data_IF_312281770031
#
_entry.id   IF_312281770031
#
_cell.length_a   1.000
_cell.length_b   1.000
_cell.length_c   1.000
_cell.angle_alpha   90.00
_cell.angle_beta   90.00
_cell.angle_gamma   90.00
#
_symmetry.space_group_name_H-M   'P 1'
#
loop_
_entity.id
_entity.type
_entity.pdbx_description
1 polymer ?
#
# COMPACT_ATOMS: atom_id res chain seq x y z
N UNK A 1 1.89 10.32 -8.81
CA UNK A 1 3.35 9.50 -9.44
C UNK A 1 2.96 9.98 -10.97
N UNK A 2 4.09 11.18 -11.71
CA UNK A 2 3.86 11.64 -12.95
C UNK A 2 4.94 12.59 -12.90
N UNK A 3 5.75 12.74 -12.16
CA UNK A 3 6.98 14.10 -12.16
C UNK A 3 8.34 13.30 -12.22
N UNK A 4 8.67 12.41 -12.14
CA UNK A 4 10.01 11.66 -12.43
C UNK A 4 10.93 11.20 -13.37
N UNK A 5 9.37 11.08 -14.24
CA UNK A 5 9.93 10.66 -15.53
C UNK A 5 10.08 11.57 -16.77
N UNK A 6 9.18 12.67 -16.86
CA UNK A 6 9.43 13.76 -17.55
C UNK A 6 10.44 15.17 -17.50
N UNK A 7 10.95 15.15 -15.79
CA UNK A 7 12.01 15.32 -15.14
C UNK A 7 13.66 15.25 -15.95
N UNK A 8 13.65 13.37 -16.26
CA UNK A 8 14.73 12.79 -16.96
C UNK A 8 14.82 13.15 -18.41
N UNK A 9 13.20 13.37 -19.07
CA UNK A 9 13.47 13.39 -20.59
C UNK A 9 13.96 15.15 -20.93
N UNK A 10 14.02 16.08 -20.26
CA UNK A 10 14.08 17.11 -20.25
C UNK A 10 15.48 17.79 -20.10
N UNK A 11 16.52 16.74 -19.20
CA UNK A 11 17.79 17.67 -19.23
C UNK A 11 18.82 16.77 -20.27
N UNK A 12 18.59 16.36 -21.44
CA UNK A 12 19.37 16.33 -23.05
C UNK A 12 19.45 17.21 -23.41
N UNK A 13 19.26 19.04 -23.51
CA UNK A 13 18.90 19.73 -24.13
C UNK A 13 19.98 20.67 -23.82
N UNK A 14 21.03 21.51 -24.42
CA UNK A 14 22.32 22.59 -23.90
C UNK A 14 21.04 23.83 -23.45
N UNK A 15 21.61 24.57 -22.79
CA UNK A 15 20.52 25.70 -22.39
C UNK A 15 20.98 26.81 -23.23
N UNK A 16 19.82 27.16 -24.04
CA UNK A 16 19.39 28.28 -24.85
C UNK A 16 20.51 29.24 -24.12
N UNK A 17 21.19 29.39 -25.08
CA UNK A 17 22.37 30.65 -25.29
C UNK A 17 21.89 31.86 -25.40
N UNK A 18 21.62 31.60 -26.46
CA UNK A 18 20.90 33.08 -27.08
C UNK A 18 19.12 32.79 -27.98
N UNK A 19 18.42 34.29 -27.86
CA UNK A 19 17.65 34.66 -28.69
C UNK A 19 17.48 35.69 -29.24
N UNK A 20 17.25 35.66 -30.90
CA UNK A 20 17.21 36.49 -32.04
C UNK A 20 18.65 37.70 -31.60
N UNK A 21 19.67 37.16 -31.33
CA UNK A 21 21.18 37.98 -30.81
C UNK A 21 21.49 38.06 -29.57
N UNK A 22 20.37 38.41 -28.47
CA UNK A 22 20.21 38.35 -27.25
C UNK A 22 20.84 37.35 -26.34
N UNK A 23 21.98 37.49 -25.34
CA UNK A 23 22.05 36.72 -24.30
C UNK A 23 21.76 36.25 -23.55
N UNK A 24 20.93 35.39 -23.54
CA UNK A 24 20.04 34.78 -22.17
C UNK A 24 21.05 34.33 -20.55
N UNK A 25 20.38 35.24 -20.00
CA UNK A 25 20.91 34.81 -18.29
C UNK A 25 19.66 34.84 -17.78
N UNK A 26 19.87 33.36 -17.70
CA UNK A 26 18.93 32.36 -16.53
C UNK A 26 18.81 32.67 -15.22
N UNK A 27 19.44 32.76 -14.91
CA UNK A 27 19.52 33.27 -13.05
C UNK A 27 18.83 34.48 -12.75
N UNK A 28 19.29 35.70 -13.59
CA UNK A 28 18.79 36.91 -13.65
C UNK A 28 17.11 37.54 -14.40
N UNK A 29 16.88 36.29 -14.87
CA UNK A 29 16.04 36.04 -16.40
C UNK A 29 16.06 37.99 -16.98
N UNK A 30 17.04 37.78 -17.61
CA UNK A 30 17.40 38.74 -18.56
C UNK A 30 18.04 38.22 -19.68
N UNK A 31 17.90 39.20 -21.12
CA UNK A 31 18.65 39.16 -22.19
C UNK A 31 19.03 40.17 -22.59
N UNK A 32 19.93 40.18 -22.37
CA UNK A 32 21.58 41.31 -22.94
C UNK A 32 21.73 41.33 -24.46
N UNK A 33 22.21 42.57 -24.95
CA UNK A 33 23.33 43.06 -25.91
C UNK A 33 23.83 43.34 -25.34
N UNK A 34 25.08 44.29 -26.28
CA UNK A 34 26.10 45.18 -26.51
C UNK A 34 25.41 46.74 -26.13
N UNK A 35 24.19 46.60 -26.45
CA UNK A 35 23.48 48.17 -25.95
C UNK A 35 22.38 47.98 -25.38
N UNK A 36 21.49 47.05 -24.68
CA UNK A 36 20.84 46.96 -23.80
C UNK A 36 20.28 45.43 -23.18
N UNK A 37 19.46 45.87 -21.76
CA UNK A 37 19.29 45.13 -20.94
C UNK A 37 17.64 45.03 -21.01
N UNK A 38 17.14 43.38 -21.71
CA UNK A 38 15.90 43.80 -21.33
C UNK A 38 14.99 42.56 -19.74
N UNK A 39 14.73 43.50 -19.00
CA UNK A 39 14.11 42.51 -17.84
C UNK A 39 12.48 41.88 -17.49
N UNK A 40 12.94 40.24 -17.35
CA UNK A 40 11.13 40.05 -17.17
C UNK A 40 11.16 39.24 -15.95
N UNK A 41 9.51 39.39 -16.09
CA UNK A 41 9.22 38.93 -14.59
C UNK A 41 9.28 37.42 -14.74
N UNK A 42 9.30 36.18 -13.80
CA UNK A 42 9.02 35.22 -13.94
C UNK A 42 8.01 34.37 -15.11
N UNK A 43 6.89 34.89 -14.88
CA UNK A 43 5.97 34.35 -15.59
C UNK A 43 6.21 34.54 -17.28
N UNK A 44 6.37 35.47 -17.56
CA UNK A 44 7.10 36.64 -18.63
C UNK A 44 8.08 35.89 -19.26
N UNK A 45 9.56 35.28 -18.71
CA UNK A 45 10.14 34.69 -18.38
C UNK A 45 10.50 33.10 -18.74
N UNK A 46 9.08 32.48 -18.18
CA UNK A 46 8.38 31.21 -18.53
C UNK A 46 8.33 30.90 -20.11
N UNK A 47 7.26 32.20 -19.86
CA UNK A 47 6.27 31.99 -21.51
C UNK A 47 7.25 32.10 -22.39
N UNK A 48 8.58 32.81 -22.58
CA UNK A 48 9.78 33.12 -23.14
C UNK A 48 10.14 32.09 -23.48
N UNK A 49 10.89 31.06 -22.33
CA UNK A 49 11.69 29.95 -22.46
C UNK A 49 10.82 28.78 -23.13
N UNK A 50 9.46 28.69 -22.64
CA UNK A 50 8.82 27.33 -23.09
C UNK A 50 8.81 27.92 -24.79
N UNK A 51 8.57 28.64 -25.21
CA UNK A 51 8.16 29.60 -26.84
C UNK A 51 9.76 29.20 -27.69
N UNK A 52 10.77 29.16 -27.02
CA UNK A 52 11.81 28.84 -27.27
C UNK A 52 12.53 27.55 -28.04
N UNK A 53 11.88 26.46 -27.01
CA UNK A 53 12.21 25.31 -26.16
C UNK A 53 11.59 24.54 -27.20
N UNK A 54 10.11 24.87 -27.83
CA UNK A 54 9.09 24.67 -28.25
C UNK A 54 9.75 24.88 -29.74
N UNK A 55 10.38 25.50 -30.24
CA UNK A 55 10.97 26.17 -31.53
C UNK A 55 11.54 25.23 -32.48
N UNK A 56 11.39 24.99 -33.60
CA UNK A 56 10.53 25.85 -34.77
C UNK A 56 9.11 25.71 -34.61
N UNK A 57 8.45 24.35 -33.74
CA UNK A 57 7.36 24.26 -33.27
C UNK A 57 5.93 25.67 -32.58
N UNK A 58 4.97 25.48 -32.77
CA UNK A 58 3.80 26.46 -32.57
C UNK A 58 3.77 25.73 -30.96
N UNK A 59 4.01 26.48 -29.35
CA UNK A 59 3.29 26.13 -28.22
C UNK A 59 1.91 26.36 -27.83
N UNK A 60 1.61 25.20 -27.94
CA UNK A 60 -0.35 25.33 -27.30
C UNK A 60 -0.44 25.87 -26.22
N UNK A 61 -1.81 26.49 -26.26
CA UNK A 61 -2.02 27.82 -24.87
C UNK A 61 -1.98 26.51 -24.09
N UNK A 62 -3.06 25.01 -23.86
CA UNK A 62 -2.80 24.27 -23.12
C UNK A 62 -1.59 23.92 -22.15
N UNK A 63 -0.24 23.58 -23.42
CA UNK A 63 1.25 23.76 -23.21
C UNK A 63 1.20 24.76 -22.23
N UNK A 64 0.98 25.87 -22.46
CA UNK A 64 1.82 27.28 -21.93
C UNK A 64 0.76 27.40 -20.59
N UNK A 65 -0.20 27.18 -20.18
CA UNK A 65 -1.03 26.92 -19.13
C UNK A 65 -0.17 26.12 -18.18
N UNK A 66 -0.74 24.78 -18.67
CA UNK A 66 -0.13 23.87 -17.65
C UNK A 66 1.37 24.30 -17.23
N UNK A 67 2.63 24.66 -18.15
CA UNK A 67 4.02 24.66 -17.89
C UNK A 67 4.13 25.83 -16.96
N UNK A 68 3.31 26.62 -17.24
CA UNK A 68 3.76 28.09 -16.34
C UNK A 68 2.66 28.11 -15.17
N UNK A 69 1.47 28.04 -15.47
CA UNK A 69 0.91 28.39 -14.20
C UNK A 69 -0.20 27.22 -13.45
N UNK A 70 0.77 26.00 -13.37
CA UNK A 70 0.72 24.47 -12.69
C UNK A 70 0.27 24.92 -11.30
N UNK A 71 -1.12 24.63 -11.01
CA UNK A 71 -1.53 24.56 -9.67
C UNK A 71 -2.37 25.85 -9.41
N UNK A 72 -2.54 26.75 -10.42
CA UNK A 72 -3.35 28.16 -10.61
C UNK A 72 -4.18 28.22 -11.45
N UNK A 73 -6.06 28.49 -11.14
CA UNK A 73 -6.16 28.98 -11.50
C UNK A 73 -6.53 30.32 -12.55
N UNK A 74 -6.41 29.77 -13.87
CA UNK A 74 -6.12 31.20 -14.52
C UNK A 74 -7.01 31.13 -16.06
N UNK A 75 -7.56 32.26 -16.72
CA UNK A 75 -8.23 31.73 -18.01
C UNK A 75 -7.11 31.67 -19.04
N UNK A 76 -7.15 31.49 -20.33
CA UNK A 76 -6.62 31.87 -21.51
C UNK A 76 -6.33 33.28 -21.89
N UNK A 77 -6.89 34.14 -21.07
CA UNK A 77 -6.78 36.01 -21.10
C UNK A 77 -5.11 36.08 -20.47
N UNK A 78 -4.84 35.49 -19.53
CA UNK A 78 -3.68 35.43 -18.90
C UNK A 78 -2.31 35.10 -19.77
N UNK A 79 -2.64 34.18 -21.15
CA UNK A 79 -1.98 34.06 -21.83
C UNK A 79 -1.19 34.88 -22.67
N UNK A 80 -2.60 36.01 -23.55
CA UNK A 80 -2.93 37.05 -23.70
C UNK A 80 -2.18 37.97 -23.31
N UNK A 81 -2.25 38.33 -22.19
CA UNK A 81 -1.66 39.66 -21.41
C UNK A 81 0.15 39.30 -21.50
N UNK A 82 0.42 38.17 -20.92
CA UNK A 82 1.61 37.88 -21.29
C UNK A 82 2.09 37.67 -22.48
N UNK A 83 1.92 37.24 -23.23
CA UNK A 83 2.16 37.66 -25.05
C UNK A 83 2.82 38.84 -25.42
N UNK A 84 0.97 39.70 -25.33
CA UNK A 84 1.24 41.35 -25.52
C UNK A 84 2.36 42.30 -24.27
N UNK A 85 2.66 41.42 -23.17
CA UNK A 85 3.49 42.28 -22.49
C UNK A 85 5.24 41.92 -23.09
N UNK A 86 5.64 40.38 -23.70
CA UNK A 86 6.76 40.13 -23.95
C UNK A 86 6.63 40.86 -25.81
N UNK A 87 5.94 40.79 -26.43
CA UNK A 87 5.85 42.19 -27.36
C UNK A 87 5.72 43.43 -27.38
N UNK A 88 5.71 44.11 -26.46
CA UNK A 88 5.79 45.35 -25.91
C UNK A 88 7.40 45.41 -25.54
N UNK A 89 8.27 44.51 -24.85
CA UNK A 89 9.42 44.37 -24.16
C UNK A 89 10.31 44.04 -25.70
N UNK A 90 9.83 43.34 -26.63
CA UNK A 90 10.48 43.23 -27.70
C UNK A 90 10.45 44.23 -28.85
N UNK A 91 9.06 45.06 -28.82
CA UNK A 91 9.06 45.83 -29.62
C UNK A 91 8.71 45.05 -31.10
N UNK A 92 7.90 44.20 -30.76
CA UNK A 92 7.11 43.15 -31.55
C UNK A 92 5.68 43.51 -32.25
N UNK A 93 5.36 43.37 -33.55
CA UNK A 93 3.67 43.84 -33.76
C UNK A 93 3.16 42.67 -34.55
N UNK A 94 2.28 42.71 -33.64
CA UNK A 94 1.08 40.93 -34.13
C UNK A 94 0.45 40.86 -34.94
N UNK A 95 0.56 41.94 -36.01
CA UNK A 95 0.28 41.80 -37.28
C UNK A 95 1.22 41.42 -38.24
N UNK A 96 2.47 41.51 -38.44
CA UNK A 96 3.54 41.78 -38.81
C UNK A 96 4.81 41.47 -37.88
N UNK A 97 4.62 40.35 -37.31
CA UNK A 97 5.66 39.49 -36.10
C UNK A 97 6.94 39.52 -36.55
N UNK A 98 7.82 39.45 -35.49
CA UNK A 98 9.25 39.63 -36.02
C UNK A 98 9.82 38.63 -35.34
N UNK A 99 9.02 38.03 -33.79
CA UNK A 99 9.77 37.35 -32.48
C UNK A 99 8.52 36.40 -32.17
N UNK A 100 7.03 36.72 -32.34
CA UNK A 100 6.26 36.00 -31.53
C UNK A 100 5.12 36.10 -32.47
N UNK A 101 4.69 34.63 -33.12
CA UNK A 101 3.70 34.58 -34.32
C UNK A 101 2.48 33.97 -32.97
N UNK A 102 1.30 34.28 -33.81
CA UNK A 102 0.02 33.79 -33.29
C UNK A 102 -0.49 32.87 -34.35
N UNK A 103 -0.40 31.56 -33.93
CA UNK A 103 -1.09 30.65 -34.91
C UNK A 103 -2.80 30.52 -34.47
N UNK A 104 -3.52 30.56 -35.39
CA UNK A 104 -5.08 30.58 -35.34
C UNK A 104 -5.20 28.87 -35.00
N UNK A 105 -5.87 28.62 -33.57
CA UNK A 105 -6.49 27.42 -33.25
C UNK A 105 -5.60 26.88 -32.52
N UNK A 106 -4.16 26.94 -32.28
CA UNK A 106 -2.74 26.48 -31.52
C UNK A 106 -1.91 27.49 -30.74
N UNK A 107 -2.05 28.11 -30.70
CA UNK A 107 -1.32 29.22 -29.89
C UNK A 107 0.01 30.30 -30.52
N UNK A 108 1.00 29.69 -29.71
CA UNK A 108 1.80 30.59 -30.12
C UNK A 108 3.18 30.27 -30.10
N UNK A 109 3.91 31.17 -31.26
CA UNK A 109 5.34 30.31 -31.55
C UNK A 109 6.42 31.27 -32.17
N UNK A 110 7.69 31.31 -31.25
CA UNK A 110 9.03 31.60 -31.71
C UNK A 110 9.35 31.69 -33.14
N UNK A 111 9.77 32.99 -33.57
CA UNK A 111 10.22 32.73 -34.96
C UNK A 111 11.33 33.30 -35.14
N UNK A 112 12.04 33.50 -33.98
CA UNK A 112 13.67 34.57 -34.03
C UNK A 112 14.36 32.79 -33.83
N UNK A 113 15.50 33.80 -34.30
CA UNK A 113 16.77 32.21 -34.28
C UNK A 113 16.87 32.41 -32.58
N UNK A 114 17.54 30.79 -32.58
CA UNK A 114 17.88 30.42 -30.95
C UNK A 114 19.23 29.51 -31.37
N UNK A 115 19.73 30.36 -30.31
CA UNK A 115 21.21 29.36 -30.41
C UNK A 115 21.48 28.69 -28.86
N UNK A 116 21.48 27.86 -29.07
CA UNK A 116 22.17 26.80 -27.34
C UNK A 116 23.59 26.72 -27.32
N UNK A 117 24.22 26.74 -26.16
CA UNK A 117 25.63 26.54 -25.72
C UNK A 117 26.24 25.55 -26.39
N UNK A 118 27.40 25.47 -27.33
CA UNK A 118 27.76 24.45 -27.55
C UNK A 118 28.97 23.93 -26.65
N UNK A 119 28.71 23.16 -25.84
CA UNK A 119 29.77 22.37 -25.39
C UNK A 119 31.21 22.12 -24.94
N UNK A 120 32.09 23.60 -24.75
CA UNK A 120 33.47 23.03 -24.99
C UNK A 120 34.24 22.10 -24.22
N UNK A 121 33.75 20.97 -23.89
CA UNK A 121 34.27 19.85 -22.93
C UNK A 121 35.64 19.03 -23.88
N UNK A 122 35.54 18.36 -25.09
CA UNK A 122 36.03 17.81 -25.42
C UNK A 122 37.52 18.48 -26.37
N UNK A 123 38.17 19.38 -25.91
CA UNK A 123 39.27 19.44 -26.10
C UNK A 123 40.63 19.52 -25.38
N UNK A 124 40.40 19.29 -24.26
CA UNK A 124 41.84 18.79 -22.66
C UNK A 124 42.15 17.38 -22.44
N UNK A 125 41.26 16.40 -23.21
CA UNK A 125 41.40 15.05 -22.29
C UNK A 125 42.24 14.64 -23.27
N UNK A 126 42.92 14.84 -24.30
CA UNK A 126 43.54 13.89 -25.19
C UNK A 126 44.64 13.41 -24.78
N UNK A 127 45.64 14.23 -23.53
CA UNK A 127 46.90 13.88 -23.09
C UNK A 127 46.52 13.10 -21.81
N UNK A 128 45.54 12.95 -21.14
CA UNK A 128 45.32 11.82 -19.48
C UNK A 128 44.49 10.77 -20.02
N UNK A 129 44.22 10.47 -20.92
CA UNK A 129 43.30 9.73 -21.44
C UNK A 129 44.04 7.71 -21.52
N UNK A 130 45.51 8.01 -21.98
CA UNK A 130 46.45 6.67 -21.60
C UNK A 130 46.21 6.20 -20.79
N UNK A 131 46.25 6.32 -19.37
CA UNK A 131 46.67 5.64 -17.97
C UNK A 131 45.31 5.57 -17.48
N UNK A 132 44.22 6.19 -18.06
CA UNK A 132 42.69 6.07 -16.98
C UNK A 132 42.13 5.16 -17.90
N UNK A 133 41.70 5.26 -18.92
CA UNK A 133 40.71 4.85 -19.64
C UNK A 133 40.77 2.85 -19.95
N UNK A 134 42.09 2.47 -19.67
CA UNK A 134 42.34 1.00 -19.32
C UNK A 134 41.29 0.88 -17.95
N UNK A 135 41.74 1.62 -16.72
CA UNK A 135 41.24 1.25 -15.26
C UNK A 135 39.29 1.63 -15.67
N UNK A 136 39.13 2.70 -16.04
CA UNK A 136 37.19 3.00 -16.06
C UNK A 136 36.97 1.81 -17.35
N UNK A 137 37.45 1.31 -18.20
CA UNK A 137 36.89 0.37 -19.12
C UNK A 137 36.89 -1.14 -18.47
N UNK A 138 38.06 -1.11 -17.32
CA UNK A 138 38.14 -1.89 -16.22
C UNK A 138 36.81 -2.21 -15.47
N UNK A 139 36.40 -1.11 -14.76
CA UNK A 139 35.71 -0.92 -13.86
C UNK A 139 34.16 -0.83 -14.21
N UNK A 140 34.02 -0.51 -15.59
CA UNK A 140 32.73 -0.27 -16.35
C UNK A 140 32.48 -1.86 -16.88
N UNK A 141 33.38 -2.26 -17.49
CA UNK A 141 33.50 -3.44 -17.50
C UNK A 141 33.62 -4.57 -16.70
N UNK A 142 34.06 -4.15 -15.43
CA UNK A 142 33.62 -4.72 -14.13
C UNK A 142 32.20 -4.89 -14.07
N UNK A 143 31.65 -3.28 -14.08
CA UNK A 143 29.86 -2.99 -13.65
C UNK A 143 29.56 -4.29 -14.50
N UNK A 144 29.69 -4.11 -15.60
CA UNK A 144 28.76 -4.90 -16.71
C UNK A 144 28.88 -6.72 -16.50
N UNK A 145 30.09 -6.83 -15.96
CA UNK A 145 30.39 -7.95 -15.95
C UNK A 145 29.69 -8.85 -14.53
N UNK A 146 29.47 -7.45 -13.77
CA UNK A 146 29.14 -7.65 -12.36
C UNK A 146 27.40 -7.80 -11.94
N UNK A 147 27.05 -7.47 -13.12
CA UNK A 147 25.57 -6.55 -13.34
C UNK A 147 25.19 -8.73 -14.09
N UNK A 148 24.76 -9.59 -12.51
CA UNK A 148 24.10 -10.57 -13.41
C UNK A 148 23.16 -10.61 -14.27
N UNK A 149 23.79 -10.87 -15.82
CA UNK A 149 23.02 -11.13 -16.80
C UNK A 149 21.75 -12.00 -17.02
N UNK A 150 20.67 -11.30 -16.18
CA UNK A 150 19.04 -12.19 -15.70
C UNK A 150 18.91 -12.67 -17.28
N UNK A 151 19.29 -13.88 -17.59
CA UNK A 151 18.63 -14.21 -18.86
C UNK A 151 17.24 -14.54 -18.76
N UNK A 152 16.93 -14.17 -19.44
CA UNK A 152 15.36 -14.20 -19.42
C UNK A 152 14.79 -15.87 -19.23
N UNK A 153 14.30 -16.63 -18.43
CA UNK A 153 14.01 -17.41 -18.00
C UNK A 153 13.91 -18.42 -19.22
N UNK A 154 14.18 -20.04 -19.33
CA UNK A 154 13.94 -21.00 -20.62
C UNK A 154 12.51 -20.89 -20.41
N UNK A 155 11.28 -20.82 -21.79
CA UNK A 155 9.95 -20.79 -22.23
C UNK A 155 9.68 -22.18 -21.40
N UNK A 156 10.74 -23.40 -20.69
CA UNK A 156 9.87 -24.11 -20.19
C UNK A 156 9.98 -23.98 -18.85
N UNK A 157 10.82 -23.46 -18.19
CA UNK A 157 10.73 -22.52 -16.35
C UNK A 157 9.79 -21.39 -16.45
N UNK A 158 9.52 -20.69 -17.35
CA UNK A 158 8.25 -20.30 -17.23
C UNK A 158 7.00 -20.70 -17.41
N UNK A 159 6.94 -21.58 -18.10
CA UNK A 159 5.78 -22.94 -18.42
C UNK A 159 5.81 -23.51 -16.75
N UNK A 160 6.53 -23.83 -16.41
CA UNK A 160 6.84 -24.42 -14.93
C UNK A 160 6.15 -23.81 -14.23
N UNK A 161 7.07 -22.37 -14.08
CA UNK A 161 6.38 -21.45 -12.94
C UNK A 161 4.74 -20.96 -12.98
N UNK A 162 4.31 -20.88 -14.57
CA UNK A 162 2.84 -20.79 -14.85
C UNK A 162 1.94 -22.05 -14.34
N UNK A 163 2.18 -23.18 -14.50
CA UNK A 163 1.20 -24.32 -14.00
C UNK A 163 1.62 -24.27 -12.21
N UNK A 164 2.56 -24.19 -11.58
CA UNK A 164 3.23 -23.86 -9.89
C UNK A 164 1.84 -22.71 -9.28
N UNK A 165 2.28 -22.06 -10.05
CA UNK A 165 1.09 -20.50 -9.95
C UNK A 165 -0.60 -20.83 -10.14
N UNK A 166 -0.78 -21.41 -10.92
CA UNK A 166 -2.48 -22.33 -11.62
C UNK A 166 -2.71 -23.52 -10.28
N UNK A 167 -1.67 -24.30 -9.99
CA UNK A 167 -1.53 -25.34 -8.67
C UNK A 167 -2.33 -24.34 -7.70
N UNK A 168 -1.51 -23.14 -7.32
CA UNK A 168 -2.40 -22.40 -6.27
C UNK A 168 -3.19 -21.96 -5.97
N UNK A 169 -3.84 -21.82 -7.64
CA UNK A 169 -5.26 -21.06 -7.51
C UNK A 169 -6.36 -22.34 -7.07
N UNK A 170 -5.69 -23.73 -7.13
CA UNK A 170 -7.42 -24.75 -7.33
C UNK A 170 -6.90 -25.57 -5.23
N UNK A 171 -8.34 -26.51 -5.02
CA UNK A 171 -7.98 -26.61 -3.83
C UNK A 171 -6.45 -26.83 -3.03
N UNK A 172 -6.39 -27.40 -1.69
CA UNK A 172 -5.34 -27.42 -1.34
C UNK A 172 -4.78 -28.86 -1.37
N UNK A 173 -5.37 -29.28 -1.82
CA UNK A 173 -5.25 -30.96 -1.98
C UNK A 173 -3.58 -30.73 -3.67
N UNK A 174 -3.85 -29.79 -4.38
CA UNK A 174 -2.75 -29.15 -5.19
C UNK A 174 -1.12 -28.58 -4.73
N UNK A 175 -1.72 -27.72 -3.53
CA UNK A 175 -0.16 -27.08 -3.15
C UNK A 175 0.77 -27.66 -2.87
N UNK A 176 0.90 -29.26 -2.50
CA UNK A 176 2.23 -29.46 -2.38
C UNK A 176 2.64 -29.87 -3.82
N UNK A 177 2.18 -30.32 -4.96
CA UNK A 177 2.59 -30.59 -6.37
C UNK A 177 3.07 -28.99 -6.85
N UNK A 178 2.28 -27.91 -6.47
CA UNK A 178 3.12 -26.61 -6.72
C UNK A 178 4.66 -26.32 -5.94
N UNK A 179 4.54 -26.79 -4.26
CA UNK A 179 5.79 -27.09 -3.70
C UNK A 179 6.95 -27.21 -4.22
N UNK A 180 6.46 -29.04 -4.77
CA UNK A 180 7.86 -29.21 -5.61
C UNK A 180 8.34 -28.81 -6.48
N UNK A 181 7.56 -27.76 -7.47
CA UNK A 181 8.09 -27.60 -8.72
C UNK A 181 8.73 -26.48 -7.97
N UNK A 182 7.81 -25.27 -7.59
CA UNK A 182 8.67 -24.07 -7.26
C UNK A 182 10.16 -24.87 -6.38
N UNK A 183 10.45 -25.74 -5.81
CA UNK A 183 11.72 -26.49 -5.31
C UNK A 183 12.99 -26.89 -6.27
N UNK A 184 11.97 -27.31 -7.27
CA UNK A 184 12.79 -28.05 -8.70
C UNK A 184 13.17 -26.40 -9.31
N UNK A 185 12.41 -25.65 -9.62
CA UNK A 185 12.91 -24.24 -9.93
C UNK A 185 13.99 -23.47 -9.68
N UNK A 186 14.07 -23.53 -7.92
CA UNK A 186 15.38 -23.34 -7.40
C UNK A 186 16.49 -24.29 -7.90
N UNK A 187 16.17 -25.41 -7.56
CA UNK A 187 17.27 -26.28 -7.79
C UNK A 187 18.15 -25.81 -9.43
N UNK A 188 17.21 -25.85 -10.42
CA UNK A 188 17.70 -25.37 -11.62
C UNK A 188 18.29 -24.10 -11.78
N UNK A 189 17.87 -23.68 -11.17
CA UNK A 189 17.69 -21.83 -11.51
C UNK A 189 17.68 -20.61 -10.14
N UNK A 190 19.16 -21.22 -9.80
CA UNK A 190 19.26 -20.59 -7.73
C UNK A 190 19.34 -19.20 -7.81
N UNK A 191 19.14 -18.31 -9.47
CA UNK A 191 19.59 -16.64 -9.20
C UNK A 191 18.15 -16.22 -9.41
N UNK A 192 16.78 -17.32 -9.59
CA UNK A 192 15.71 -16.54 -9.84
C UNK A 192 15.14 -16.49 -8.30
N UNK A 193 14.92 -15.14 -8.40
CA UNK A 193 14.49 -14.63 -6.69
C UNK A 193 12.83 -15.08 -7.01
N UNK A 194 12.31 -15.02 -8.26
CA UNK A 194 10.72 -15.31 -7.73
C UNK A 194 10.81 -16.74 -7.10
N UNK A 195 11.56 -17.68 -7.72
CA UNK A 195 11.03 -18.66 -7.44
C UNK A 195 10.94 -19.30 -5.54
N UNK A 196 11.71 -18.28 -4.91
CA UNK A 196 12.02 -18.42 -3.44
C UNK A 196 10.88 -17.74 -2.95
N UNK A 197 10.41 -16.90 -3.72
CA UNK A 197 9.04 -16.06 -2.78
C UNK A 197 7.66 -16.77 -3.09
N UNK A 198 7.49 -17.68 -3.89
CA UNK A 198 6.94 -18.73 -4.66
C UNK A 198 6.40 -19.55 -3.80
N UNK A 199 8.12 -20.02 -3.11
CA UNK A 199 8.05 -21.54 -2.65
C UNK A 199 7.59 -20.87 -1.02
N UNK A 200 8.29 -19.79 -0.86
CA UNK A 200 7.78 -18.88 0.75
C UNK A 200 5.86 -18.55 0.55
N UNK A 201 5.54 -18.07 -0.56
CA UNK A 201 4.08 -18.13 -0.43
C UNK A 201 3.48 -18.83 -0.14
N UNK A 202 3.36 -20.09 -1.27
CA UNK A 202 3.13 -21.04 -0.76
C UNK A 202 3.49 -21.96 0.31
N UNK A 203 4.02 -21.89 1.07
CA UNK A 203 4.72 -22.68 2.80
C UNK A 203 3.15 -22.03 3.21
N UNK A 204 3.06 -19.91 3.23
CA UNK A 204 2.64 -19.32 3.92
C UNK A 204 1.07 -19.22 4.05
N UNK A 205 0.78 -19.96 2.58
CA UNK A 205 -0.49 -19.83 1.96
C UNK A 205 -1.98 -20.32 3.22
N UNK A 206 -1.36 -21.00 4.05
CA UNK A 206 -2.45 -21.20 5.29
C UNK A 206 -1.60 -20.51 6.83
N UNK A 207 -1.35 -19.77 6.78
CA UNK A 207 -0.79 -18.29 7.83
C UNK A 207 -1.70 -18.31 9.04
N UNK A 208 -2.75 -17.49 8.30
CA UNK A 208 -3.95 -17.67 9.01
C UNK A 208 -4.53 -18.50 9.88
N UNK A 209 -4.54 -19.58 9.66
CA UNK A 209 -5.32 -21.25 10.07
C UNK A 209 -4.20 -21.61 11.29
N UNK A 210 -3.02 -20.76 11.81
CA UNK A 210 -2.18 -20.98 12.90
C UNK A 210 -1.40 -22.48 12.30
N UNK A 211 -1.44 -22.93 11.31
CA UNK A 211 -0.70 -24.17 10.65
C UNK A 211 0.45 -24.48 11.07
N UNK A 212 0.71 -25.65 11.80
CA UNK A 212 1.66 -25.98 12.65
C UNK A 212 3.03 -26.16 11.61
N UNK A 213 2.35 -25.74 9.85
CA UNK A 213 3.87 -26.34 8.89
C UNK A 213 4.55 -24.84 8.79
N UNK A 214 3.89 -23.85 9.41
CA UNK A 214 4.49 -22.49 9.51
C UNK A 214 5.43 -22.17 10.28
N UNK A 215 5.07 -22.41 11.38
CA UNK A 215 5.55 -22.27 12.84
C UNK A 215 6.45 -23.13 12.86
N UNK A 216 6.71 -24.41 12.65
CA UNK A 216 7.86 -25.09 12.57
C UNK A 216 8.84 -24.78 11.80
N UNK A 217 8.33 -24.33 10.34
CA UNK A 217 9.20 -23.82 9.30
C UNK A 217 9.53 -23.01 9.00
N UNK A 218 9.61 -21.73 9.84
CA UNK A 218 9.44 -20.53 9.89
C UNK A 218 10.58 -20.27 9.84
N UNK A 219 12.03 -20.29 10.28
CA UNK A 219 13.05 -19.98 10.19
C UNK A 219 13.59 -19.77 8.54
N UNK A 220 13.51 -21.34 8.20
CA UNK A 220 13.54 -21.58 6.75
C UNK A 220 13.23 -20.80 5.56
N UNK A 221 11.84 -20.81 5.95
CA UNK A 221 10.56 -19.84 5.28
C UNK A 221 11.54 -18.18 4.97
N UNK A 222 11.76 -17.59 6.39
CA UNK A 222 12.59 -16.51 6.37
C UNK A 222 13.89 -16.44 5.49
N UNK A 223 14.92 -17.72 5.69
CA UNK A 223 15.99 -17.88 4.68
C UNK A 223 15.60 -17.82 3.26
N UNK A 224 14.92 -18.27 2.63
CA UNK A 224 13.97 -18.47 1.34
C UNK A 224 13.71 -16.72 1.06
N UNK A 225 13.03 -16.03 1.86
CA UNK A 225 12.56 -14.78 1.31
C UNK A 225 13.66 -14.02 1.83
N UNK A 226 15.03 -13.83 2.91
CA UNK A 226 16.14 -13.30 2.68
C UNK A 226 17.05 -13.52 1.20
N UNK A 227 17.50 -14.63 1.21
CA UNK A 227 17.48 -14.71 -0.03
C UNK A 227 17.21 -14.03 -1.20
N UNK A 228 15.91 -14.51 -1.79
CA UNK A 228 15.25 -13.43 -2.89
C UNK A 228 15.97 -12.33 -2.50
N UNK A 229 15.68 -11.48 -1.49
CA UNK A 229 15.99 -10.06 -1.40
C UNK A 229 17.71 -10.01 -1.50
N UNK A 230 18.41 -10.68 -1.53
CA UNK A 230 19.46 -10.83 -2.00
C UNK A 230 19.86 -10.76 -3.32
N UNK A 231 19.50 -11.58 -3.96
CA UNK A 231 18.92 -11.69 -5.45
C UNK A 231 18.20 -10.79 -5.65
N UNK A 232 17.23 -9.54 -5.57
CA UNK A 232 16.70 -8.62 -5.80
C UNK A 232 16.11 -7.69 -4.15
N UNK A 233 16.66 -7.01 -4.23
CA UNK A 233 16.65 -6.13 -2.98
C UNK A 233 15.19 -5.19 -2.70
N UNK A 234 14.63 -5.06 -3.78
CA UNK A 234 13.20 -4.29 -4.76
C UNK A 234 12.07 -5.08 -4.83
N UNK A 235 12.35 -6.24 -4.56
CA UNK A 235 11.35 -7.52 -4.47
C UNK A 235 9.76 -7.12 -3.60
N UNK A 236 9.07 -6.78 -3.86
CA UNK A 236 8.20 -6.23 -2.89
C UNK A 236 7.01 -7.14 -2.66
N UNK A 237 6.88 -8.46 -3.51
CA UNK A 237 6.28 -9.78 -2.55
C UNK A 237 6.97 -10.34 -2.07
N UNK A 238 8.41 -10.18 -2.04
CA UNK A 238 9.20 -11.07 -0.46
C UNK A 238 9.32 -10.03 0.79
N UNK A 239 9.28 -8.91 0.18
CA UNK A 239 8.99 -7.58 1.57
C UNK A 239 7.68 -7.87 2.28
N UNK A 240 6.38 -8.05 1.75
CA UNK A 240 5.24 -8.01 2.14
C UNK A 240 5.06 -9.32 2.81
N UNK A 241 5.81 -10.89 2.31
CA UNK A 241 5.80 -12.07 3.82
C UNK A 241 6.26 -12.13 4.19
N UNK A 242 8.04 -11.26 4.13
CA UNK A 242 8.80 -10.91 5.51
C UNK A 242 7.76 -10.09 6.87
N UNK A 243 7.53 -9.33 5.88
CA UNK A 243 6.38 -8.10 6.88
C UNK A 243 5.25 -9.23 7.54
N UNK A 244 4.24 -9.95 7.17
CA UNK A 244 3.97 -10.53 7.52
C UNK A 244 4.40 -12.30 8.65
N UNK A 245 5.68 -12.70 8.28
CA UNK A 245 5.95 -13.51 8.53
C UNK A 245 6.47 -12.64 10.29
N UNK A 246 7.14 -11.86 10.08
CA UNK A 246 7.83 -10.81 11.44
C UNK A 246 6.36 -10.43 12.42
N UNK A 247 5.43 -10.14 11.45
CA UNK A 247 4.13 -9.81 12.16
C UNK A 247 3.85 -11.16 13.31
N UNK A 248 2.98 -12.06 12.17
CA UNK A 248 2.07 -13.20 13.11
C UNK A 248 2.85 -13.69 13.05
N UNK A 249 4.19 -14.59 13.05
CA UNK A 249 5.14 -15.58 13.58
C UNK A 249 5.95 -15.32 14.61
N UNK A 250 6.52 -14.35 14.40
CA UNK A 250 8.29 -14.22 15.23
C UNK A 250 7.51 -12.93 16.27
N UNK A 251 6.70 -12.39 15.89
CA UNK A 251 6.53 -10.75 16.72
C UNK A 251 7.33 -10.35 17.18
N UNK A 252 7.94 -9.93 15.68
CA UNK A 252 9.42 -8.39 15.38
C UNK A 252 8.72 -7.27 15.43
N UNK A 253 7.46 -6.60 15.57
CA UNK A 253 7.40 -5.06 15.12
C UNK A 253 8.06 -4.90 14.15
N UNK A 254 8.99 -4.24 14.75
CA UNK A 254 10.36 -3.25 13.95
C UNK A 254 10.34 -3.72 12.76
N UNK A 255 10.71 -4.74 12.47
CA UNK A 255 11.34 -5.61 11.32
C UNK A 255 10.16 -5.62 10.58
N UNK A 256 9.00 -5.89 10.79
CA UNK A 256 7.61 -6.21 10.33
C UNK A 256 7.29 -4.54 9.36
N UNK A 257 7.32 -3.89 10.14
CA UNK A 257 7.28 -2.84 9.51
C UNK A 257 7.92 -2.28 8.49
N UNK A 258 9.28 -2.06 9.10
CA UNK A 258 10.26 -1.80 7.67
C UNK A 258 9.96 -2.63 6.58
N UNK A 259 9.73 -4.19 6.45
CA UNK A 259 9.57 -4.72 5.32
C UNK A 259 8.07 -4.11 4.87
N UNK A 260 6.84 -3.78 5.53
CA UNK A 260 6.08 -3.39 4.99
C UNK A 260 5.69 -2.39 4.32
N UNK A 261 6.89 -0.92 4.90
CA UNK A 261 7.18 0.24 4.38
C UNK A 261 8.07 0.10 2.53
N UNK A 262 8.56 -1.32 2.77
CA UNK A 262 9.23 -1.29 1.59
C UNK A 262 8.72 -1.77 0.22
N UNK A 263 7.38 -2.78 0.94
CA UNK A 263 6.45 -3.45 0.04
C UNK A 263 5.17 -2.65 -0.97
N UNK A 264 5.60 -1.54 -0.67
CA UNK A 264 4.17 0.20 -1.49
C UNK A 264 3.94 -0.15 -2.88
N UNK A 265 3.04 -0.49 -3.07
CA UNK A 265 2.53 -0.15 -4.85
C UNK A 265 1.65 -1.64 -4.94
N UNK A 266 1.99 -2.73 -3.74
CA UNK A 266 0.75 -3.76 -3.91
C UNK A 266 -0.15 -3.32 -3.40
N UNK A 267 -1.39 -3.93 -3.84
CA UNK A 267 -2.37 -3.48 -3.16
C UNK A 267 -2.72 -4.26 -1.64
N UNK A 268 -2.70 -5.46 -2.17
CA UNK A 268 -2.56 -6.24 -1.00
C UNK A 268 -1.12 -5.97 0.36
N UNK A 269 -0.34 -5.73 0.07
CA UNK A 269 0.40 -5.15 1.12
C UNK A 269 -0.09 -4.04 2.03
N UNK A 270 -0.43 -3.20 0.98
CA UNK A 270 -1.79 -2.00 1.94
C UNK A 270 -2.31 -2.46 3.13
N UNK A 271 -3.45 -3.52 2.39
CA UNK A 271 -3.99 -4.10 3.70
C UNK A 271 -3.21 -4.77 4.85
N UNK A 272 -2.42 -5.81 4.52
CA UNK A 272 -1.61 -6.39 5.51
C UNK A 272 -0.76 -5.21 6.48
N UNK A 273 -0.56 -4.40 5.65
CA UNK A 273 0.22 -2.98 6.48
C UNK A 273 -0.94 -2.50 7.49
N UNK A 274 -1.76 -2.34 6.82
CA UNK A 274 -3.35 -1.67 7.63
C UNK A 274 -3.39 -2.79 8.91
N UNK A 275 -3.41 -4.08 8.78
CA UNK A 275 -4.17 -4.77 9.90
C UNK A 275 -2.77 -4.79 11.10
N UNK A 276 -1.28 -5.02 10.59
CA UNK A 276 -0.55 -4.96 11.36
C UNK A 276 -0.81 -3.40 11.91
N UNK A 277 -0.76 -2.00 11.60
CA UNK A 277 -0.80 -0.89 12.32
C UNK A 277 -1.94 -0.68 13.18
N UNK A 278 -3.02 -1.66 12.77
CA UNK A 278 -4.27 -1.73 13.83
C UNK A 278 -3.80 -2.33 14.89
N UNK A 279 -3.56 -3.66 14.76
CA UNK A 279 -2.59 -4.36 16.00
C UNK A 279 -1.48 -3.56 17.30
N UNK A 280 -0.85 -2.63 16.26
CA UNK A 280 -0.37 -1.51 16.96
C UNK A 280 -0.61 -0.40 17.89
N UNK A 281 -1.91 -0.04 17.16
CA UNK A 281 -2.62 0.87 17.90
C UNK A 281 -2.56 1.88 17.06
N UNK A 282 -2.47 2.04 15.90
CA UNK A 282 -2.14 3.02 14.99
C UNK A 282 -3.19 3.51 14.33
N UNK A 283 -4.45 3.33 14.67
CA UNK A 283 -6.03 3.26 13.97
C UNK A 283 -5.57 4.31 12.87
N UNK A 284 -5.38 6.29 12.58
CA UNK A 284 -5.20 6.65 11.47
C UNK A 284 -4.09 6.30 10.78
N UNK A 285 -3.17 5.62 10.96
CA UNK A 285 -2.28 5.01 10.09
C UNK A 285 -2.86 3.47 9.24
N UNK A 286 -3.50 2.78 10.07
CA UNK A 286 -4.36 1.39 9.43
C UNK A 286 -5.29 2.12 8.29
N UNK A 287 -6.05 3.31 8.43
CA UNK A 287 -7.13 4.62 7.85
C UNK A 287 -6.61 3.88 6.35
N UNK A 288 -5.47 4.77 6.44
CA UNK A 288 -4.63 5.77 5.81
C UNK A 288 -4.22 4.65 4.52
N UNK A 289 -3.62 3.57 5.44
CA UNK A 289 -3.16 2.18 4.65
C UNK A 289 -4.47 1.52 3.73
N UNK A 290 -5.25 1.19 4.51
CA UNK A 290 -6.58 0.78 3.98
C UNK A 290 -7.68 1.42 2.49
N UNK A 291 -7.24 2.40 2.55
CA UNK A 291 -7.76 4.08 1.75
C UNK A 291 -7.02 3.63 0.55
N UNK A 292 -5.77 3.04 0.48
CA UNK A 292 -4.64 2.59 -0.75
C UNK A 292 -4.48 1.35 -1.39
N UNK A 293 -5.12 0.24 -0.58
CA UNK A 293 -6.07 -1.29 -0.32
C UNK A 293 -6.98 -0.47 -1.60
N UNK A 294 -8.25 0.28 -1.15
CA UNK A 294 -9.17 0.27 -2.01
C UNK A 294 -8.96 0.98 -3.36
N UNK A 295 -7.86 1.95 -3.08
CA UNK A 295 -7.71 2.22 -4.76
C UNK A 295 -6.83 1.96 -5.07
N UNK A 296 -6.14 0.98 -4.98
CA UNK A 296 -5.44 -0.40 -5.83
C UNK A 296 -6.14 -1.65 -6.49
N UNK A 297 -7.08 -1.79 -5.74
CA UNK A 297 -7.60 -3.17 -6.31
C UNK A 297 -8.50 -2.94 -7.13
N UNK A 298 -8.84 -3.75 -7.62
CA UNK A 298 -9.44 -3.85 -9.32
C UNK A 298 -10.79 -4.46 -8.89
N UNK A 299 -11.22 -4.91 -7.93
CA UNK A 299 -12.51 -5.00 -7.17
C UNK A 299 -13.66 -4.35 -6.43
N UNK A 300 -12.29 -2.90 -5.98
CA UNK A 300 -12.91 -1.41 -5.90
C UNK A 300 -13.80 -1.16 -4.66
N UNK A 301 -14.34 -2.34 -4.14
CA UNK A 301 -15.70 -2.26 -4.42
C UNK A 301 -16.06 -2.30 -2.25
N UNK A 302 -15.12 -2.07 -1.77
CA UNK A 302 -15.32 -2.54 -0.21
C UNK A 302 -14.78 -3.89 0.05
N UNK A 303 -14.68 -4.24 1.52
CA UNK A 303 -14.47 -5.59 1.68
C UNK A 303 -15.24 -6.10 3.34
N UNK A 304 -15.15 -7.15 3.50
CA UNK A 304 -15.78 -7.40 4.89
C UNK A 304 -14.83 -6.93 5.91
N UNK A 305 -13.29 -7.68 5.66
CA UNK A 305 -11.85 -6.88 6.09
C UNK A 305 -11.98 -5.65 6.49
N UNK A 306 -12.33 -4.58 5.35
CA UNK A 306 -12.50 -3.08 5.31
C UNK A 306 -13.14 -2.50 6.64
N UNK A 307 -14.72 -3.13 6.40
CA UNK A 307 -15.71 -2.90 7.88
C UNK A 307 -15.00 -3.85 8.94
N UNK A 308 -14.18 -4.63 9.45
CA UNK A 308 -13.69 -5.15 10.39
C UNK A 308 -12.75 -4.28 10.97
N UNK A 309 -11.74 -3.62 9.87
CA UNK A 309 -10.60 -2.70 10.42
C UNK A 309 -11.11 -1.17 10.68
N UNK A 310 -12.35 -0.77 10.31
CA UNK A 310 -12.88 0.35 11.09
C UNK A 310 -13.95 0.34 12.41
N UNK A 311 -13.96 -0.91 12.31
CA UNK A 311 -14.89 -1.41 13.31
C UNK A 311 -13.99 -1.31 14.87
N UNK A 312 -12.72 -1.99 14.34
CA UNK A 312 -11.59 -2.19 15.50
C UNK A 312 -10.96 -0.77 16.06
N UNK A 313 -11.26 0.11 14.88
CA UNK A 313 -10.54 1.30 14.87
C UNK A 313 -11.91 1.97 15.92
N UNK A 314 -12.85 1.74 16.24
CA UNK A 314 -14.27 2.70 16.59
C UNK A 314 -14.81 3.09 15.21
N UNK A 315 -14.54 3.28 14.20
CA UNK A 315 -15.53 4.00 13.58
C UNK A 315 -16.66 3.30 12.88
N UNK A 316 -17.56 3.07 13.93
CA UNK A 316 -18.74 2.18 13.38
C UNK A 316 -19.67 2.72 12.38
N UNK A 317 -19.77 3.97 12.27
CA UNK A 317 -20.50 4.85 11.27
C UNK A 317 -19.57 4.43 9.66
N UNK A 318 -18.50 4.12 9.26
CA UNK A 318 -18.00 4.07 8.06
C UNK A 318 -17.65 2.22 7.97
N UNK A 319 -17.69 1.78 9.10
CA UNK A 319 -17.48 0.26 8.85
C UNK A 319 -19.14 -0.12 8.54
N UNK A 320 -20.53 0.09 8.68
CA UNK A 320 -21.57 0.41 8.25
C UNK A 320 -21.93 0.67 6.83
N UNK A 321 -21.39 1.90 6.05
CA UNK A 321 -21.24 2.51 5.06
C UNK A 321 -20.71 1.56 4.35
N UNK A 322 -19.45 0.67 4.91
CA UNK A 322 -18.54 -0.18 3.87
C UNK A 322 -19.57 -1.77 3.44
N UNK A 323 -19.99 -1.99 5.15
CA UNK A 323 -20.92 -3.05 4.64
C UNK A 323 -22.35 -3.16 3.87
N UNK A 324 -22.28 -1.80 3.82
CA UNK A 324 -24.06 -1.39 3.03
C UNK A 324 -23.65 -1.89 1.42
N UNK A 325 -22.61 -1.47 0.42
CA UNK A 325 -22.07 -1.78 -0.37
C UNK A 325 -22.48 -2.94 -0.67
N UNK A 326 -21.59 -3.91 0.46
CA UNK A 326 -21.56 -5.64 -0.15
C UNK A 326 -23.08 -6.28 0.04
N UNK A 327 -24.00 -5.65 0.62
CA UNK A 327 -25.35 -5.83 1.40
C UNK A 327 -25.90 -6.84 -0.54
N UNK A 328 -25.71 -6.46 -1.28
CA UNK A 328 -26.48 -6.80 -2.35
C UNK A 328 -25.93 -8.13 -2.92
N UNK A 329 -24.49 -8.60 -2.57
CA UNK A 329 -23.52 -9.67 -3.10
C UNK A 329 -23.42 -10.49 -2.06
N UNK A 330 -23.52 -9.97 -0.84
CA UNK A 330 -22.99 -11.07 0.29
C UNK A 330 -23.95 -10.70 1.90
N UNK A 331 -25.27 -10.61 1.75
CA UNK A 331 -26.14 -9.89 2.64
C UNK A 331 -25.87 -11.54 3.71
N UNK A 332 -26.63 -12.74 2.85
CA UNK A 332 -26.28 -13.88 3.58
C UNK A 332 -25.23 -14.76 3.82
N UNK A 333 -23.64 -14.10 3.31
CA UNK A 333 -23.02 -14.44 4.00
C UNK A 333 -22.52 -14.54 5.32
N UNK A 334 -21.98 -15.58 5.53
CA UNK A 334 -21.81 -15.74 7.36
C UNK A 334 -20.71 -14.15 8.26
N UNK A 335 -19.97 -14.06 6.91
CA UNK A 335 -18.73 -13.15 7.64
C UNK A 335 -19.70 -11.65 7.30
N UNK A 336 -20.39 -11.61 6.61
CA UNK A 336 -21.15 -10.11 6.08
C UNK A 336 -21.97 -9.89 8.10
N UNK A 337 -22.97 -11.00 8.26
CA UNK A 337 -23.91 -11.31 9.25
C UNK A 337 -23.02 -11.32 10.82
N UNK A 338 -21.41 -11.72 11.06
CA UNK A 338 -20.90 -11.51 11.93
C UNK A 338 -20.18 -10.01 11.86
N UNK A 339 -19.82 -9.36 10.83
CA UNK A 339 -19.41 -8.39 10.43
C UNK A 339 -20.57 -7.12 11.16
N UNK A 340 -21.86 -7.46 11.05
CA UNK A 340 -23.37 -6.44 11.46
C UNK A 340 -23.42 -7.05 12.94
N UNK A 341 -22.85 -7.95 13.31
CA UNK A 341 -23.12 -8.38 14.94
C UNK A 341 -22.64 -7.55 15.37
N UNK A 342 -21.13 -7.74 14.99
CA UNK A 342 -20.06 -7.27 15.60
C UNK A 342 -20.35 -5.37 15.85
N UNK A 343 -20.45 -4.89 14.65
CA UNK A 343 -20.90 -3.68 14.74
C UNK A 343 -22.17 -3.18 15.40
N UNK A 344 -22.97 -3.63 15.54
CA UNK A 344 -24.65 -3.43 16.37
C UNK A 344 -24.11 -3.29 17.56
N UNK A 345 -23.36 -4.62 18.49
CA UNK A 345 -23.32 -4.52 19.72
C UNK A 345 -21.89 -3.78 20.18
N UNK A 346 -21.13 -3.87 19.72
CA UNK A 346 -20.22 -1.98 19.71
C UNK A 346 -20.53 -1.12 20.23
N UNK A 347 -21.39 -0.68 18.96
CA UNK A 347 -22.14 0.55 19.45
C UNK A 347 -23.34 0.61 20.28
N UNK A 348 -23.87 -0.37 20.86
CA UNK A 348 -24.19 -0.94 22.10
C UNK A 348 -26.13 -0.52 21.64
N UNK A 349 -26.32 -1.46 20.09
CA UNK A 349 -27.42 -1.32 19.86
C UNK A 349 -27.39 -2.83 19.80
N UNK A 350 -27.93 -3.71 21.19
CA UNK A 350 -28.14 -4.88 21.94
C UNK A 350 -29.08 -5.52 21.36
N UNK A 351 -29.89 -5.23 20.97
CA UNK A 351 -31.49 -5.52 19.81
C UNK A 351 -31.39 -5.93 18.49
N UNK A 352 -30.31 -5.03 17.50
CA UNK A 352 -29.89 -5.58 16.15
C UNK A 352 -28.37 -6.75 16.71
N UNK A 353 -27.80 -6.42 17.06
CA UNK A 353 -26.48 -7.47 17.75
C UNK A 353 -27.21 -8.81 17.82
N UNK A 354 -28.57 -8.69 18.59
CA UNK A 354 -29.14 -10.07 18.84
C UNK A 354 -30.13 -10.70 18.09
N UNK A 355 -30.17 -9.66 17.06
CA UNK A 355 -31.22 -10.06 16.01
C UNK A 355 -30.17 -10.79 14.59
N UNK A 356 -28.78 -10.24 14.22
CA UNK A 356 -27.89 -11.20 13.19
C UNK A 356 -27.11 -11.99 14.07
N UNK A 357 -26.96 -12.26 15.49
CA UNK A 357 -26.86 -13.43 16.40
C UNK A 357 -27.44 -14.52 16.01
N UNK A 358 -29.28 -14.53 16.80
CA UNK A 358 -29.76 -15.62 16.13
C UNK A 358 -29.81 -15.80 14.78
N UNK A 359 -29.36 -15.10 13.69
CA UNK A 359 -29.39 -15.91 11.90
C UNK A 359 -28.32 -16.48 12.53
N UNK A 360 -26.89 -16.14 12.40
CA UNK A 360 -25.90 -16.81 12.64
C UNK A 360 -25.91 -18.58 13.58
N UNK A 361 -26.71 -18.10 14.26
CA UNK A 361 -27.32 -19.18 15.55
C UNK A 361 -28.30 -20.47 14.31
N UNK A 362 -29.23 -19.48 13.78
CA UNK A 362 -29.80 -20.67 13.23
C UNK A 362 -28.88 -21.29 11.72
N UNK A 363 -27.93 -20.51 11.65
CA UNK A 363 -27.21 -20.89 10.40
C UNK A 363 -26.08 -22.06 10.70
N UNK A 364 -26.04 -21.85 12.02
CA UNK A 364 -24.97 -23.05 12.83
C UNK A 364 -25.62 -23.82 13.03
N UNK A 365 -27.15 -24.18 13.01
CA UNK A 365 -28.04 -25.41 13.15
C UNK A 365 -28.38 -25.74 14.36
N UNK A 366 -28.56 -24.53 15.16
CA UNK A 366 -29.45 -24.62 16.97
C UNK A 366 -30.67 -25.28 16.25
N UNK A 367 -31.30 -25.67 17.32
CA UNK A 367 -32.87 -26.39 16.98
C UNK A 367 -33.54 -25.15 17.63
N UNK A 368 -34.97 -25.31 17.30
CA UNK A 368 -36.02 -24.16 17.77
C UNK A 368 -35.72 -23.91 19.07
N UNK A 369 -35.44 -25.28 20.39
CA UNK A 369 -35.51 -25.00 21.39
C UNK A 369 -34.38 -24.26 21.89
N UNK A 370 -33.09 -24.29 21.34
CA UNK A 370 -32.01 -23.63 22.16
C UNK A 370 -32.50 -22.35 21.38
N UNK A 371 -32.94 -21.70 20.15
CA UNK A 371 -33.40 -20.48 19.79
C UNK A 371 -34.55 -19.62 21.27
N UNK A 372 -35.47 -20.34 21.50
CA UNK A 372 -36.33 -20.00 22.13
C UNK A 372 -35.80 -19.79 23.25
N UNK A 373 -34.73 -20.41 24.20
CA UNK A 373 -34.47 -20.33 25.22
C UNK A 373 -33.26 -19.31 25.17
N UNK A 374 -32.48 -18.79 23.84
CA UNK A 374 -31.67 -17.76 23.75
C UNK A 374 -32.66 -16.81 23.68
N UNK A 375 -33.45 -16.40 23.42
CA UNK A 375 -34.35 -15.48 23.43
C UNK A 375 -35.05 -14.97 24.43
N UNK A 376 -34.76 -16.07 25.84
CA UNK A 376 -35.62 -16.41 26.93
C UNK A 376 -34.60 -15.42 27.61
N UNK A 377 -33.08 -16.02 27.76
CA UNK A 377 -31.85 -15.18 27.97
C UNK A 377 -32.10 -13.58 27.54
N UNK A 378 -32.04 -13.40 25.97
CA UNK A 378 -32.19 -12.04 25.82
C UNK A 378 -33.11 -11.45 26.35
N UNK A 379 -34.61 -11.24 26.64
CA UNK A 379 -35.49 -10.67 27.31
C UNK A 379 -35.21 -10.70 28.69
N UNK A 380 -34.45 -11.20 29.38
CA UNK A 380 -34.01 -11.52 30.93
C UNK A 380 -32.97 -10.48 31.23
N UNK A 381 -31.95 -10.69 30.29
CA UNK A 381 -30.44 -10.13 30.61
C UNK A 381 -29.97 -9.53 29.74
N UNK A 382 -30.22 -9.60 28.42
CA UNK A 382 -29.57 -8.70 27.30
C UNK A 382 -28.79 -9.73 26.77
N UNK A 383 -27.90 -9.60 25.89
CA UNK A 383 -26.84 -9.83 25.58
C UNK A 383 -25.72 -10.84 26.71
N UNK A 384 -25.83 -9.92 27.30
CA UNK A 384 -25.12 -10.25 28.56
C UNK A 384 -25.50 -11.89 29.03
N UNK A 385 -26.92 -12.46 29.33
CA UNK A 385 -27.47 -13.69 29.54
C UNK A 385 -27.10 -14.46 28.24
N UNK A 386 -27.56 -14.40 27.27
CA UNK A 386 -26.48 -14.58 25.88
C UNK A 386 -25.55 -15.36 25.53
N UNK A 387 -24.79 -14.31 26.02
CA UNK A 387 -23.31 -15.12 26.10
C UNK A 387 -22.97 -15.88 27.27
N UNK A 388 -23.45 -15.49 28.12
CA UNK A 388 -22.88 -16.12 29.67
C UNK A 388 -23.24 -17.91 29.26
N UNK A 389 -24.83 -17.94 28.87
CA UNK A 389 -25.33 -18.84 27.86
C UNK A 389 -24.56 -19.91 27.19
N UNK A 390 -24.05 -18.87 26.09
CA UNK A 390 -23.12 -19.47 24.81
C UNK A 390 -21.79 -19.88 25.47
N UNK A 391 -21.17 -19.45 26.34
CA UNK A 391 -20.16 -19.77 26.95
C UNK A 391 -19.76 -20.87 28.19
N UNK A 392 -20.88 -21.18 28.88
CA UNK A 392 -20.84 -21.46 30.17
C UNK A 392 -21.88 -23.11 30.05
N UNK A 393 -22.68 -22.90 29.07
CA UNK A 393 -24.08 -23.84 29.36
C UNK A 393 -24.88 -24.67 27.79
N UNK A 394 -23.64 -24.08 26.89
CA UNK A 394 -24.22 -24.39 25.31
C UNK A 394 -23.38 -25.86 25.53
N UNK A 395 -23.95 -27.20 25.33
CA UNK A 395 -23.27 -28.23 25.05
C UNK A 395 -22.51 -28.21 23.87
N UNK A 396 -22.92 -27.71 22.75
CA UNK A 396 -22.52 -27.70 21.51
C UNK A 396 -21.39 -27.01 21.01
N UNK A 397 -20.75 -25.88 22.03
CA UNK A 397 -19.85 -24.80 21.89
C UNK A 397 -19.88 -24.62 20.34
N UNK A 398 -20.19 -24.78 19.76
CA UNK A 398 -20.02 -24.42 18.17
C UNK A 398 -19.35 -22.80 17.53
N UNK A 399 -19.03 -22.83 16.42
CA UNK A 399 -18.47 -21.80 16.01
C UNK A 399 -19.49 -20.79 15.50
N UNK A 400 -19.92 -19.51 16.58
CA UNK A 400 -20.48 -18.58 16.23
C UNK A 400 -20.30 -17.03 16.45
N UNK A 401 -20.44 -16.61 15.26
CA UNK A 401 -19.82 -14.62 15.92
C UNK A 401 -18.44 -14.76 15.53
N UNK A 402 -17.70 -14.25 15.70
CA UNK A 402 -16.39 -13.54 15.53
C UNK A 402 -15.23 -14.48 16.83
N UNK A 403 -14.47 -15.20 15.59
CA UNK A 403 -13.33 -16.12 15.78
C UNK A 403 -14.09 -17.44 16.42
N UNK A 404 -12.96 -18.80 16.56
CA UNK A 404 -13.55 -20.15 17.07
C UNK A 404 -12.81 -19.68 18.18
N UNK A 405 -13.28 -20.82 18.85
CA UNK A 405 -13.31 -21.25 20.47
C UNK A 405 -11.47 -21.60 20.41
N UNK A 406 -10.48 -20.73 21.49
CA UNK A 406 -11.38 -20.51 22.81
C UNK A 406 -11.40 -19.04 22.16
N UNK A 407 -11.15 -18.36 21.84
CA UNK A 407 -11.48 -16.78 21.43
C UNK A 407 -12.73 -16.56 21.65
N UNK A 408 -13.26 -17.18 21.16
CA UNK A 408 -15.22 -16.98 20.73
C UNK A 408 -15.61 -17.03 22.25
N UNK A 409 -14.92 -18.22 22.76
CA UNK A 409 -15.49 -18.30 24.66
C UNK A 409 -15.09 -16.80 25.20
N UNK A 410 -13.70 -16.92 24.82
CA UNK A 410 -13.45 -15.41 25.72
C UNK A 410 -13.98 -13.96 25.37
N UNK A 411 -14.38 -14.13 24.17
CA UNK A 411 -15.52 -13.07 23.64
C UNK A 411 -16.74 -12.65 24.40
N UNK A 412 -16.97 -13.85 24.86
CA UNK A 412 -18.48 -14.24 25.45
C UNK A 412 -18.39 -13.92 26.82
N UNK A 413 -17.45 -14.63 27.42
CA UNK A 413 -17.38 -14.37 28.91
C UNK A 413 -17.09 -13.11 29.24
N UNK A 414 -16.25 -12.28 28.61
CA UNK A 414 -16.10 -10.47 28.63
C UNK A 414 -17.54 -10.20 28.53
N UNK A 415 -18.48 -10.38 27.73
CA UNK A 415 -19.89 -9.62 27.71
C UNK A 415 -20.67 -10.17 28.87
N UNK A 416 -20.35 -11.45 29.17
CA UNK A 416 -21.22 -12.17 30.77
C UNK A 416 -20.49 -11.52 32.14
N UNK A 417 -19.65 -10.47 31.69
CA UNK A 417 -19.00 -10.04 33.22
C UNK A 417 -18.24 -11.18 33.58
N UNK A 418 -17.85 -12.18 33.11
CA UNK A 418 -16.82 -13.21 33.38
C UNK A 418 -15.46 -13.11 33.54
N UNK A 419 -14.94 -11.76 33.64
CA UNK A 419 -13.77 -11.72 33.15
C UNK A 419 -12.30 -12.91 33.60
N UNK A 420 -12.48 -13.21 34.34
CA UNK A 420 -11.30 -14.35 35.16
C UNK A 420 -11.72 -15.72 34.04
N UNK A 421 -12.67 -15.58 33.27
CA UNK A 421 -12.77 -17.08 32.80
C UNK A 421 -12.77 -16.31 31.26
N UNK A 422 -12.29 -15.26 30.77
CA UNK A 422 -11.93 -14.91 29.72
C UNK A 422 -10.38 -15.10 29.63
N UNK A 423 -9.94 -14.56 30.96
CA UNK A 423 -8.68 -14.89 31.00
C UNK A 423 -7.90 -16.36 30.75
N UNK A 424 -8.60 -17.66 31.31
CA UNK A 424 -8.35 -18.42 31.28
C UNK A 424 -8.41 -18.95 29.79
N UNK A 425 -9.32 -18.72 29.12
CA UNK A 425 -9.79 -18.70 27.37
C UNK A 425 -8.84 -18.24 26.59
N UNK A 426 -8.00 -16.44 26.60
CA UNK A 426 -7.29 -16.09 26.36
C UNK A 426 -5.87 -17.18 26.42
N UNK A 427 -5.39 -17.75 28.30
CA UNK A 427 -4.33 -17.91 27.84
C UNK A 427 -4.31 -19.51 27.46
N UNK A 428 -5.77 -20.46 27.13
CA UNK A 428 -5.64 -21.55 26.85
C UNK A 428 -5.21 -21.12 24.94
N UNK A 429 -6.03 -20.00 24.17
CA UNK A 429 -5.89 -19.79 23.02
C UNK A 429 -4.19 -19.43 22.81
N UNK A 430 -3.21 -18.27 23.74
CA UNK A 430 -1.91 -18.17 23.64
C UNK A 430 -0.99 -19.62 23.94
N UNK A 431 -1.35 -20.65 24.23
CA UNK A 431 -1.01 -21.82 24.49
C UNK A 431 -1.17 -22.63 22.81
N UNK A 432 -2.13 -22.35 22.80
CA UNK A 432 -2.72 -23.04 21.41
C UNK A 432 -1.91 -21.84 20.32
N UNK A 433 -1.03 -21.06 20.25
CA UNK A 433 -0.45 -20.53 18.85
C UNK A 433 -1.67 -19.57 18.11
N UNK A 434 -3.25 -19.33 19.14
CA UNK A 434 -3.45 -18.87 18.08
C UNK A 434 -3.34 -17.40 17.37
N UNK A 435 -2.77 -16.74 16.45
CA UNK A 435 -2.77 -15.36 16.04
C UNK A 435 -3.72 -14.45 16.01
N UNK A 436 -4.81 -14.72 16.03
CA UNK A 436 -6.23 -13.50 16.43
C UNK A 436 -5.78 -12.56 17.67
N UNK A 437 -4.83 -13.23 19.05
CA UNK A 437 -4.36 -12.80 19.79
C UNK A 437 -3.26 -11.38 19.24
N UNK A 438 -3.18 -11.14 18.46
CA UNK A 438 -2.30 -10.15 17.57
C UNK A 438 -3.19 -8.50 17.77
N UNK A 439 -4.59 -8.96 17.90
CA UNK A 439 -5.44 -8.04 17.95
C UNK A 439 -6.00 -7.58 19.11
N UNK A 440 -5.82 -8.14 20.12
CA UNK A 440 -6.59 -7.96 21.51
C UNK A 440 -6.85 -6.69 21.89
N UNK A 441 -5.58 -6.10 21.56
CA UNK A 441 -5.37 -4.42 22.25
C UNK A 441 -6.30 -3.49 20.94
N UNK A 442 -6.10 -4.00 19.77
CA UNK A 442 -7.29 -2.91 18.89
C UNK A 442 -8.68 -3.21 19.11
N UNK A 443 -9.17 -4.67 19.75
CA UNK A 443 -10.49 -4.79 19.83
C UNK A 443 -11.15 -4.48 20.82
N UNK A 444 -12.33 -3.37 21.19
CA UNK A 444 -12.66 -2.75 21.82
C UNK A 444 -13.22 -3.57 23.01
N UNK A 445 -13.91 -4.60 22.37
CA UNK A 445 -14.45 -5.71 23.40
C UNK A 445 -13.32 -6.41 24.71
N UNK A 446 -12.15 -5.98 24.35
CA UNK A 446 -11.24 -6.49 25.28
C UNK A 446 -10.74 -5.15 26.45
N UNK A 447 -11.33 -4.01 26.31
CA UNK A 447 -11.01 -2.93 26.85
C UNK A 447 -11.27 -3.28 28.52
N UNK A 448 -12.30 -4.15 28.57
CA UNK A 448 -12.80 -4.83 30.22
C UNK A 448 -11.72 -5.23 30.84
N UNK A 449 -10.65 -5.45 30.24
CA UNK A 449 -9.43 -6.59 30.58
C UNK A 449 -8.16 -5.72 30.65
N UNK A 450 -7.99 -4.68 30.66
CA UNK A 450 -7.08 -3.62 29.77
C UNK A 450 -6.21 -3.61 31.04
N UNK A 451 -6.98 -3.47 32.16
CA UNK A 451 -6.01 -3.38 33.95
C UNK A 451 -5.80 -4.14 34.32
N UNK A 452 -6.25 -6.09 33.66
CA UNK A 452 -6.16 -7.27 34.63
C UNK A 452 -4.47 -7.61 34.28
N UNK A 453 -3.95 -7.52 35.55
CA UNK A 453 -2.54 -8.16 35.60
C UNK A 453 -2.10 -9.46 35.15
N UNK A 454 -3.30 -10.25 34.34
CA UNK A 454 -3.07 -11.29 33.82
C UNK A 454 -3.05 -10.85 32.70
N UNK A 455 -4.33 -10.54 31.97
CA UNK A 455 -4.08 -9.64 30.80
C UNK A 455 -3.07 -8.96 30.30
N UNK A 456 -2.31 -7.66 30.71
CA UNK A 456 -1.23 -7.43 30.88
C UNK A 456 0.09 -8.23 30.81
N UNK A 457 -0.23 -9.28 31.39
CA UNK A 457 1.14 -10.17 31.27
C UNK A 457 1.05 -10.54 29.82
N UNK A 458 0.10 -11.30 29.30
CA UNK A 458 -0.45 -12.19 27.74
C UNK A 458 0.13 -10.76 27.09
N UNK A 459 -0.31 -9.63 26.88
CA UNK A 459 0.20 -8.67 25.76
C UNK A 459 1.62 -8.62 26.23
N UNK A 460 2.44 -8.62 26.90
CA UNK A 460 3.60 -8.44 27.04
C UNK A 460 4.15 -9.72 26.27
N UNK A 461 3.89 -10.50 26.34
CA UNK A 461 4.25 -12.22 25.99
C UNK A 461 3.98 -12.21 23.97
N UNK A 462 3.55 -11.02 23.92
CA UNK A 462 3.06 -10.83 22.33
C UNK A 462 3.78 -9.58 21.91
N UNK A 463 4.58 -9.00 22.38
CA UNK A 463 5.38 -7.49 22.29
C UNK A 463 4.16 -6.59 21.96
N UNK A 464 3.15 -6.68 22.65
CA UNK A 464 2.19 -5.33 22.24
C UNK A 464 1.48 -4.39 23.09
N UNK A 465 2.67 -4.44 24.35
CA UNK A 465 2.66 -3.81 25.57
C UNK A 465 2.39 -1.98 25.09
N UNK A 466 3.45 -1.83 24.17
CA UNK A 466 3.67 -0.19 24.04
C UNK A 466 2.03 0.07 23.37
N UNK A 467 1.56 -0.90 22.65
CA UNK A 467 0.07 -0.61 21.53
C UNK A 467 -0.67 -0.47 22.90
N UNK A 468 -0.43 -1.64 23.87
CA UNK A 468 -2.14 -1.39 24.85
C UNK A 468 -1.58 0.09 25.56
N UNK A 469 -0.36 0.52 25.81
CA UNK A 469 -0.47 2.12 26.59
C UNK A 469 -1.12 3.53 25.55
N UNK A 470 -0.65 3.42 24.24
CA UNK A 470 -1.39 4.40 23.26
C UNK A 470 -2.28 4.05 23.02
N UNK A 471 -3.34 2.66 23.51
CA UNK A 471 -4.74 2.56 22.70
C UNK A 471 -5.50 2.93 24.77
N UNK A 472 -5.16 2.84 25.54
CA UNK A 472 -5.37 3.56 27.16
C UNK A 472 -5.07 5.33 27.27
N UNK A 473 -4.59 5.75 26.20
CA UNK A 473 -4.73 7.35 25.68
C UNK A 473 -5.73 7.47 25.50
N UNK A 474 -5.93 6.78 24.23
CA UNK A 474 -7.40 7.65 23.15
C UNK A 474 -8.50 7.31 23.85
#
# INVERSE_FOLDING_TARGET
MATSMDQELTKQRNPISHLAGWYVEHQTRTLRNAHSTLHFDTTQFAVLMLLAESAPEAASKEALLENVWRGKVVTEDSIYVVINGLRRVFSDNARQPKYIATENGVGYRWIAEVRRERSQQMKRWRLAAGISGLSSLALIGLFWLSRPVVLPLPATALEHLQRANYLMTQPAQYHDEAIEIYQSLIDQYPSFAESYVKLAAAMMSTIFNSDVRVVEKKRWIEQQLLHALELDPTHREAHKLLGNLYFLVFHQHDKARKHFEQAQGLADAHYFYSQFLLAMGEFEAAHRELERYIALHPQGYSSEGAAWIYTMAGNYSRARLELEKLKEFSADSYYYLVSQQAIAELSGDDKTAFAFLMQLIEKAGYNQLDRDHLQSEFDSLGLQGVYHWLAFNDPKKLYIGQYSPPLSLARYAIVAGKHEAALDWLELAYQQGRIELLWLVADPKYRPLFNEPRFIALIKKLNLYLALQSVKEI
#
